data_IF_241384178333
#
_entry.id   IF_241384178333
#
_cell.length_a   1.000
_cell.length_b   1.000
_cell.length_c   1.000
_cell.angle_alpha   90.00
_cell.angle_beta   90.00
_cell.angle_gamma   90.00
#
_symmetry.space_group_name_H-M   'P 1'
#
loop_
_entity.id
_entity.type
_entity.pdbx_description
1 polymer ?
#
# COMPACT_ATOMS: atom_id res chain seq x y z
N UNK A 1 -28.06 18.82 18.21
CA UNK A 1 -27.70 17.59 18.67
C UNK A 1 -26.53 16.82 18.26
N UNK A 2 -26.03 16.43 19.33
CA UNK A 2 -24.80 15.87 19.00
C UNK A 2 -24.46 14.66 18.52
N UNK A 3 -23.92 14.39 17.12
CA UNK A 3 -23.79 13.72 16.49
C UNK A 3 -23.19 12.47 17.09
N UNK A 4 -23.53 11.71 17.86
CA UNK A 4 -23.05 10.89 18.79
C UNK A 4 -22.99 8.93 17.32
N UNK A 5 -22.11 9.31 16.67
CA UNK A 5 -21.64 8.15 15.54
C UNK A 5 -20.50 7.33 16.80
N UNK A 6 -21.25 5.80 17.08
CA UNK A 6 -20.32 5.11 17.55
C UNK A 6 -19.24 4.68 16.66
N UNK A 7 -17.67 4.73 18.18
CA UNK A 7 -16.51 4.86 17.35
C UNK A 7 -16.33 3.46 16.58
N UNK A 8 -15.80 3.02 15.62
CA UNK A 8 -16.21 1.84 14.57
C UNK A 8 -14.27 1.31 14.71
N UNK A 9 -14.44 0.26 15.16
CA UNK A 9 -13.15 -0.15 14.87
C UNK A 9 -12.41 -0.67 13.55
N UNK A 10 -11.64 -0.78 13.19
CA UNK A 10 -11.31 -0.90 11.80
C UNK A 10 -10.31 -2.05 11.99
N UNK A 11 -10.31 -3.14 11.49
CA UNK A 11 -9.27 -4.08 11.51
C UNK A 11 -9.13 -4.84 9.98
N UNK A 12 -7.42 -4.97 9.90
CA UNK A 12 -7.16 -5.10 8.53
C UNK A 12 -6.08 -5.80 8.89
N UNK A 13 -6.22 -7.81 9.15
CA UNK A 13 -4.91 -8.45 9.59
C UNK A 13 -4.64 -9.03 7.87
N UNK A 14 -3.20 -9.37 7.31
CA UNK A 14 -3.02 -9.80 6.21
C UNK A 14 -1.15 -10.97 6.70
N UNK A 15 -1.49 -11.92 5.54
CA UNK A 15 -0.47 -12.63 5.15
C UNK A 15 0.45 -11.94 4.20
N UNK A 16 1.74 -11.76 4.24
CA UNK A 16 2.44 -11.25 2.72
C UNK A 16 3.55 -12.01 2.30
N UNK A 17 3.60 -12.80 1.75
CA UNK A 17 4.41 -13.08 1.26
C UNK A 17 5.57 -12.65 0.21
N UNK A 18 6.59 -12.66 0.93
CA UNK A 18 7.80 -12.27 -0.19
C UNK A 18 8.88 -13.40 -0.74
N UNK A 19 9.19 -13.10 -2.39
CA UNK A 19 9.73 -13.59 -3.46
C UNK A 19 10.58 -13.06 -3.63
N UNK A 20 11.86 -13.14 -3.38
CA UNK A 20 13.21 -12.43 -4.27
C UNK A 20 13.51 -12.96 -5.75
N UNK A 21 12.79 -12.77 -6.57
CA UNK A 21 12.70 -13.32 -8.08
C UNK A 21 14.24 -13.37 -8.46
N UNK A 22 14.78 -11.88 -8.59
CA UNK A 22 16.42 -11.47 -8.84
C UNK A 22 16.60 -10.41 -8.11
N UNK A 23 17.86 -10.25 -7.99
CA UNK A 23 18.22 -8.79 -7.54
C UNK A 23 18.16 -7.44 -7.72
N UNK A 24 17.05 -7.84 -8.59
CA UNK A 24 16.54 -6.45 -8.67
C UNK A 24 14.67 -6.63 -8.84
N UNK A 25 13.61 -7.40 -8.83
CA UNK A 25 12.58 -7.91 -8.66
C UNK A 25 12.26 -8.40 -7.62
N UNK A 26 11.36 -8.09 -6.49
CA UNK A 26 10.70 -8.48 -5.89
C UNK A 26 9.39 -8.72 -6.42
N UNK A 27 8.41 -10.08 -5.74
CA UNK A 27 7.18 -10.28 -5.84
C UNK A 27 6.43 -10.32 -4.37
N UNK A 28 5.44 -9.99 -3.99
CA UNK A 28 5.08 -10.37 -3.02
C UNK A 28 3.29 -10.27 -2.98
N UNK A 29 2.67 -11.00 -2.47
CA UNK A 29 1.11 -11.69 -2.45
C UNK A 29 0.69 -12.24 -0.98
N UNK A 30 -0.79 -12.06 -1.03
CA UNK A 30 -1.29 -13.12 0.53
C UNK A 30 -2.43 -12.65 0.56
N UNK A 31 -3.26 -13.17 1.42
CA UNK A 31 -4.76 -13.08 1.72
C UNK A 31 -4.42 -12.01 2.36
N UNK A 32 -5.82 -11.03 2.71
CA UNK A 32 -6.32 -10.50 4.10
C UNK A 32 -7.36 -11.07 4.57
N UNK A 33 -8.37 -10.76 5.77
CA UNK A 33 -8.70 -10.53 6.47
C UNK A 33 -9.54 -8.68 6.48
N UNK A 34 -10.64 -8.76 6.37
CA UNK A 34 -11.16 -7.01 6.72
C UNK A 34 -12.46 -7.32 7.30
N UNK A 35 -12.61 -6.33 8.78
CA UNK A 35 -14.06 -7.14 9.27
C UNK A 35 -15.05 -5.37 8.73
N UNK A 36 -16.14 -5.88 9.44
CA UNK A 36 -17.41 -5.01 8.55
C UNK A 36 -17.47 -3.42 8.87
N UNK A 37 -16.54 -2.76 9.55
CA UNK A 37 -16.72 -1.76 10.00
C UNK A 37 -15.55 -0.78 9.14
N UNK A 38 -14.53 -1.93 8.21
CA UNK A 38 -13.42 -1.04 7.25
C UNK A 38 -14.18 -1.13 6.12
N UNK A 39 -15.23 -2.46 5.68
CA UNK A 39 -15.96 -2.50 4.50
C UNK A 39 -17.45 -2.12 4.29
N UNK A 40 -17.71 -1.51 5.03
CA UNK A 40 -18.94 -0.83 5.51
C UNK A 40 -19.99 -2.07 4.84
N UNK A 41 -20.32 -3.23 4.62
CA UNK A 41 -20.57 -4.62 4.90
C UNK A 41 -20.43 -5.44 5.90
N UNK A 42 -19.83 -6.41 5.42
CA UNK A 42 -19.32 -7.72 6.03
C UNK A 42 -17.98 -7.74 6.32
N UNK A 43 -17.71 -9.07 7.13
CA UNK A 43 -16.30 -9.77 7.21
C UNK A 43 -16.06 -9.94 5.63
N UNK A 44 -15.02 -9.10 4.99
CA UNK A 44 -14.16 -9.80 3.59
C UNK A 44 -12.92 -10.56 3.88
N UNK A 45 -12.80 -11.27 2.85
CA UNK A 45 -11.54 -12.00 2.55
C UNK A 45 -11.30 -11.31 1.40
N UNK A 46 -10.09 -10.79 1.06
CA UNK A 46 -9.36 -10.68 -0.16
C UNK A 46 -7.76 -11.16 -0.16
N UNK A 47 -7.08 -10.44 -1.38
CA UNK A 47 -5.80 -10.66 -1.98
C UNK A 47 -5.09 -9.37 -1.56
N UNK A 48 -3.61 -9.47 -1.33
CA UNK A 48 -3.22 -7.68 -1.75
C UNK A 48 -1.58 -8.73 -2.53
N UNK A 49 -1.27 -8.28 -3.64
CA UNK A 49 -0.04 -8.48 -4.18
C UNK A 49 0.42 -7.46 -4.85
N UNK A 50 1.63 -7.04 -4.90
CA UNK A 50 2.84 -6.13 -5.16
C UNK A 50 4.10 -6.49 -5.74
N UNK A 51 4.51 -5.65 -6.16
CA UNK A 51 6.12 -6.01 -6.83
C UNK A 51 6.95 -4.82 -6.42
N UNK A 52 8.54 -4.66 -6.20
CA UNK A 52 9.78 -3.52 -6.36
C UNK A 52 10.38 -4.22 -7.60
N UNK A 53 10.25 -3.37 -7.92
CA UNK A 53 11.23 -2.91 -9.39
C UNK A 53 12.51 -2.19 -9.33
N UNK A 54 13.82 -2.73 -8.68
CA UNK A 54 14.92 -1.98 -8.39
C UNK A 54 15.64 -1.49 -9.79
N UNK A 55 15.48 0.04 -10.46
CA UNK A 55 15.97 -0.21 -11.45
C UNK A 55 17.79 0.54 -11.39
N UNK A 56 17.87 1.23 -10.50
CA UNK A 56 19.80 1.80 -9.54
C UNK A 56 19.51 1.22 -8.38
N UNK A 57 20.37 0.22 -8.10
CA UNK A 57 20.70 -0.54 -7.12
C UNK A 57 21.10 1.18 -5.92
N UNK A 58 20.39 1.03 -4.64
CA UNK A 58 20.31 1.67 -3.53
C UNK A 58 19.95 3.60 -4.06
N UNK A 59 19.58 3.47 -5.85
CA UNK A 59 18.96 4.60 -5.60
C UNK A 59 17.70 5.03 -6.07
N UNK A 60 17.35 4.04 -7.09
CA UNK A 60 15.94 3.89 -7.71
C UNK A 60 14.93 2.97 -7.60
N UNK A 61 13.87 2.77 -7.43
CA UNK A 61 13.14 1.98 -7.58
C UNK A 61 11.23 2.28 -7.61
N UNK A 62 11.04 0.83 -8.57
CA UNK A 62 9.53 1.79 -8.45
C UNK A 62 8.79 0.45 -7.33
N UNK A 63 7.67 0.96 -6.67
CA UNK A 63 6.70 -0.10 -6.31
C UNK A 63 5.45 0.13 -6.23
N UNK A 64 4.79 -1.16 -6.89
CA UNK A 64 3.49 -1.51 -7.12
C UNK A 64 3.14 -2.18 -5.83
N UNK A 65 1.84 -1.91 -5.48
CA UNK A 65 0.70 -2.55 -4.38
C UNK A 65 -0.70 -2.80 -5.12
N UNK A 66 -1.30 -3.68 -4.51
CA UNK A 66 -2.74 -3.76 -5.12
C UNK A 66 -3.56 -4.39 -4.13
N UNK A 67 -4.45 -4.11 -3.50
CA UNK A 67 -5.56 -4.59 -2.88
C UNK A 67 -6.75 -4.69 -2.84
N UNK A 68 -7.16 -5.73 -3.53
CA UNK A 68 -8.51 -6.22 -3.93
C UNK A 68 -9.58 -6.17 -2.80
N UNK A 69 -10.85 -5.94 -3.39
CA UNK A 69 -12.47 -5.58 -2.48
C UNK A 69 -12.83 -4.28 -3.44
N UNK A 70 -13.86 -3.81 -2.39
CA UNK A 70 -14.90 -3.14 -3.15
C UNK A 70 -14.94 -2.27 -1.16
N UNK A 71 -13.79 -1.43 -0.96
CA UNK A 71 -13.80 -0.79 0.73
C UNK A 71 -12.71 0.22 0.31
N UNK A 72 -12.70 0.83 1.41
CA UNK A 72 -11.67 2.08 1.83
C UNK A 72 -10.29 1.86 1.76
N UNK A 73 -9.40 0.52 1.60
CA UNK A 73 -8.37 -0.20 1.85
C UNK A 73 -8.36 -0.24 0.09
N UNK A 74 -9.42 -0.69 -0.51
CA UNK A 74 -9.03 -0.83 -1.81
C UNK A 74 -8.87 -0.31 -3.10
N UNK A 75 -7.65 -1.04 -4.15
CA UNK A 75 -7.42 -0.05 -4.90
C UNK A 75 -5.33 -0.71 -5.24
N UNK A 76 -4.94 -0.01 -5.89
CA UNK A 76 -3.23 0.42 -6.54
C UNK A 76 -2.99 1.53 -6.21
N UNK A 77 -1.46 1.28 -5.35
CA UNK A 77 -0.40 2.63 -5.91
C UNK A 77 0.67 2.28 -6.71
N UNK A 78 0.97 3.33 -7.11
CA UNK A 78 2.56 3.25 -7.76
C UNK A 78 3.14 4.14 -7.26
N UNK A 79 4.30 4.17 -6.76
CA UNK A 79 5.47 4.75 -6.34
C UNK A 79 6.84 4.72 -6.96
N UNK A 80 7.14 5.88 -7.18
CA UNK A 80 8.68 6.21 -7.59
C UNK A 80 9.79 6.43 -5.98
N UNK A 81 10.45 5.59 -5.93
CA UNK A 81 11.51 5.54 -5.04
C UNK A 81 12.59 6.25 -5.34
N UNK A 82 13.06 7.38 -4.66
CA UNK A 82 14.66 8.08 -5.18
C UNK A 82 14.97 8.66 -3.67
N UNK A 83 16.20 7.60 -3.43
CA UNK A 83 17.14 7.54 -2.63
C UNK A 83 18.20 8.65 -3.25
N UNK A 84 18.14 9.90 -2.74
CA UNK A 84 19.01 11.39 -3.05
C UNK A 84 19.95 11.10 -1.88
N UNK A 85 20.08 10.31 -0.97
CA UNK A 85 21.21 9.89 0.11
C UNK A 85 20.87 8.64 0.56
N UNK A 86 22.13 8.16 1.07
CA UNK A 86 22.13 7.06 2.01
C UNK A 86 21.17 7.47 2.88
N UNK A 87 20.34 7.99 3.57
CA UNK A 87 19.99 8.74 4.42
C UNK A 87 18.71 9.38 4.23
N UNK A 88 18.37 10.03 2.92
CA UNK A 88 17.50 10.78 2.35
C UNK A 88 16.43 9.93 1.48
N UNK A 89 15.40 10.09 1.84
CA UNK A 89 14.91 9.03 0.28
C UNK A 89 13.44 10.30 0.06
N UNK A 90 13.03 10.00 -1.37
CA UNK A 90 11.96 10.59 -1.06
C UNK A 90 10.65 9.50 -2.29
N UNK A 91 9.34 9.93 -2.19
CA UNK A 91 8.77 9.10 -3.23
C UNK A 91 7.85 9.43 -3.41
N UNK A 92 7.21 9.44 -4.56
CA UNK A 92 5.86 10.25 -5.13
C UNK A 92 5.39 9.34 -6.00
N UNK A 93 4.26 9.19 -6.54
CA UNK A 93 3.27 8.12 -7.15
C UNK A 93 1.69 8.53 -7.25
N UNK A 94 1.04 7.29 -7.02
CA UNK A 94 -0.54 7.78 -7.40
C UNK A 94 -1.46 6.29 -7.01
N UNK A 95 -1.98 6.97 -6.00
CA UNK A 95 -3.28 5.93 -5.76
C UNK A 95 -4.37 6.07 -6.81
N UNK A 96 -5.03 4.68 -7.14
CA UNK A 96 -5.92 4.01 -8.26
C UNK A 96 -6.85 3.35 -7.41
N UNK A 97 -8.21 4.17 -7.01
CA UNK A 97 -9.49 3.46 -6.69
C UNK A 97 -9.80 2.34 -7.02
N UNK A 98 -9.79 1.08 -6.19
CA UNK A 98 -10.78 0.31 -6.96
C UNK A 98 -12.31 0.57 -7.20
N UNK A 99 -13.08 -0.23 -8.66
CA UNK A 99 -13.63 0.53 -8.89
C UNK A 99 -15.40 -0.09 -7.45
N UNK A 100 -16.29 0.78 -7.53
CA UNK A 100 -17.15 0.59 -6.64
C UNK A 100 -16.72 0.65 -4.88
N UNK A 101 -15.78 1.92 -5.04
CA UNK A 101 -15.34 2.11 -3.46
C UNK A 101 -15.69 3.66 -3.71
N UNK A 102 -15.81 4.39 -2.31
CA UNK A 102 -15.45 5.18 -1.77
C UNK A 102 -14.45 6.34 -1.95
N UNK A 103 -13.28 5.77 -2.64
CA UNK A 103 -12.00 6.15 -2.64
C UNK A 103 -11.93 7.30 -3.65
N UNK A 104 -10.84 8.02 -3.99
CA UNK A 104 -11.05 8.85 -5.24
C UNK A 104 -9.54 8.47 -5.34
N UNK A 105 -9.08 9.01 -6.33
CA UNK A 105 -7.55 8.92 -7.16
C UNK A 105 -6.68 10.49 -6.46
N UNK A 106 -5.64 9.80 -5.64
CA UNK A 106 -4.75 10.46 -5.03
C UNK A 106 -3.44 10.88 -5.90
N UNK A 107 -2.72 11.74 -5.47
CA UNK A 107 -1.51 11.81 -5.74
C UNK A 107 -0.47 11.68 -4.77
N UNK A 108 0.53 11.12 -4.12
CA UNK A 108 1.60 10.44 -3.26
C UNK A 108 2.82 11.36 -3.34
N UNK A 109 3.28 12.15 -2.43
CA UNK A 109 4.44 12.38 -2.33
C UNK A 109 5.03 12.63 -0.86
N UNK A 110 6.25 11.77 -0.07
CA UNK A 110 6.49 11.77 1.05
C UNK A 110 8.09 11.55 0.82
N UNK A 111 8.90 11.40 1.81
CA UNK A 111 9.90 11.37 2.19
C UNK A 111 10.32 10.82 3.22
N UNK A 112 11.27 10.11 3.57
CA UNK A 112 12.25 9.30 4.87
C UNK A 112 13.16 9.95 4.76
N UNK A 113 13.63 9.55 6.06
CA UNK A 113 14.95 10.25 6.73
C UNK A 113 14.86 9.81 8.02
N UNK A 114 16.33 9.21 7.79
CA UNK A 114 16.78 7.88 8.49
C UNK A 114 18.26 8.54 9.08
N UNK A 115 18.34 7.91 10.84
CA UNK A 115 19.74 8.24 11.48
C UNK A 115 20.58 6.94 10.83
N UNK A 116 20.55 5.89 10.15
CA UNK A 116 20.58 5.11 9.47
C UNK A 116 20.63 4.96 8.08
N UNK A 117 21.84 4.19 7.37
CA UNK A 117 21.86 4.05 6.08
C UNK A 117 20.72 3.04 5.85
N UNK A 118 19.58 4.00 5.21
CA UNK A 118 18.56 3.40 4.22
C UNK A 118 18.51 2.00 3.40
#
# INVERSE_FOLDING_TARGET
MVNLQPQLWYDYTYLDNRYDVAPWLLLHAGPYLANAALTGTSRQIGFLAGTEITFIQDRLALQMDYISGHHSLSGATVNLLLNITSRFQMYMGVSVPEQDTANEFAGIVGFNLSTKKL
#
